data_IF_423680224677
#
_entry.id   IF_423680224677
#
_cell.length_a   1.000
_cell.length_b   1.000
_cell.length_c   1.000
_cell.angle_alpha   90.00
_cell.angle_beta   90.00
_cell.angle_gamma   90.00
#
_symmetry.space_group_name_H-M   'P 1'
#
loop_
_entity.id
_entity.type
_entity.pdbx_description
1 polymer ?
#
# COMPACT_ATOMS: atom_id res chain seq x y z
N UNK A 1 -5.79 22.23 7.04
CA UNK A 1 -4.26 22.19 7.04
C UNK A 1 -4.15 20.63 6.60
N UNK A 2 -5.18 19.90 6.92
CA UNK A 2 -4.91 18.19 6.10
C UNK A 2 -4.63 18.36 5.06
N UNK A 3 -5.19 18.73 3.92
CA UNK A 3 -5.31 18.93 2.30
C UNK A 3 -3.94 19.52 2.26
N UNK A 4 -3.13 20.79 2.75
CA UNK A 4 -2.13 20.92 2.30
C UNK A 4 -0.70 19.92 2.51
N UNK A 5 -0.73 19.65 3.56
CA UNK A 5 0.08 18.23 3.99
C UNK A 5 0.26 17.06 2.73
N UNK A 6 -1.01 17.12 2.56
CA UNK A 6 -1.16 15.90 1.24
C UNK A 6 -0.83 16.01 0.25
N UNK A 7 -1.04 17.31 -0.22
CA UNK A 7 -0.44 18.12 -1.61
C UNK A 7 1.08 17.76 -1.41
N UNK A 8 1.43 18.40 -0.68
CA UNK A 8 3.30 18.27 -0.19
C UNK A 8 3.95 17.05 -0.61
N UNK A 9 3.22 15.94 0.15
CA UNK A 9 3.19 14.04 0.17
C UNK A 9 3.29 13.68 -1.29
N UNK A 10 2.69 14.04 -2.21
CA UNK A 10 1.99 14.05 -3.64
C UNK A 10 3.08 14.78 -4.26
N UNK A 11 3.36 15.96 -3.98
CA UNK A 11 4.69 16.55 -5.11
C UNK A 11 5.77 15.66 -4.68
N UNK A 12 6.32 15.64 -3.65
CA UNK A 12 7.52 14.73 -3.15
C UNK A 12 7.68 13.70 -3.95
N UNK A 13 6.29 12.65 -3.77
CA UNK A 13 6.16 11.50 -4.29
C UNK A 13 6.19 11.56 -6.28
N UNK A 14 5.51 12.68 -6.98
CA UNK A 14 5.78 12.71 -8.07
C UNK A 14 7.24 12.99 -8.56
N UNK A 15 8.04 13.93 -7.52
CA UNK A 15 9.49 14.24 -8.46
C UNK A 15 10.25 13.21 -8.02
N UNK A 16 9.79 12.09 -7.25
CA UNK A 16 11.10 11.24 -6.77
C UNK A 16 10.57 9.71 -8.30
N UNK A 17 9.72 9.80 -8.22
CA UNK A 17 8.85 9.13 -9.58
C UNK A 17 9.21 9.63 -10.89
N UNK A 18 9.28 10.83 -11.19
CA UNK A 18 10.07 11.63 -12.25
C UNK A 18 11.47 11.67 -12.69
N UNK A 19 12.26 12.09 -11.67
CA UNK A 19 13.93 11.64 -11.56
C UNK A 19 13.99 10.72 -11.85
N UNK A 20 13.57 9.35 -11.36
CA UNK A 20 13.77 8.12 -11.21
C UNK A 20 13.32 7.50 -12.79
N UNK A 21 12.01 7.83 -13.03
CA UNK A 21 11.58 7.69 -15.05
C UNK A 21 12.84 8.12 -15.95
N UNK A 22 13.00 9.30 -15.36
CA UNK A 22 14.36 10.07 -17.18
C UNK A 22 15.49 9.36 -16.41
N UNK A 23 16.20 9.21 -15.28
CA UNK A 23 17.15 7.98 -15.11
C UNK A 23 17.18 6.68 -15.51
N UNK A 24 15.90 6.01 -15.89
CA UNK A 24 15.68 4.80 -16.82
C UNK A 24 15.75 5.13 -18.19
N UNK A 25 15.74 6.42 -18.62
CA UNK A 25 15.21 6.77 -20.00
C UNK A 25 13.77 6.81 -20.37
N UNK A 26 12.90 6.56 -19.43
CA UNK A 26 11.38 6.58 -19.16
C UNK A 26 10.71 7.98 -19.89
N UNK A 27 9.96 7.50 -21.33
CA UNK A 27 9.09 9.05 -21.48
C UNK A 27 7.89 9.66 -20.26
N UNK A 28 8.37 10.04 -19.67
CA UNK A 28 7.92 11.22 -18.65
C UNK A 28 6.20 11.75 -18.94
N UNK A 29 5.95 12.42 -19.99
CA UNK A 29 4.94 12.23 -20.42
C UNK A 29 3.50 11.42 -20.29
N UNK A 30 4.31 9.86 -20.63
CA UNK A 30 3.40 9.17 -20.19
C UNK A 30 3.47 8.38 -18.82
N UNK A 31 3.91 8.76 -18.10
CA UNK A 31 4.34 8.41 -16.47
C UNK A 31 2.97 9.35 -15.59
N UNK A 32 2.77 10.49 -16.27
CA UNK A 32 1.64 11.74 -15.36
C UNK A 32 0.47 11.07 -15.65
N UNK A 33 -0.22 10.76 -16.84
CA UNK A 33 -1.11 10.14 -17.06
C UNK A 33 -1.41 8.96 -16.08
N UNK A 34 -0.06 7.66 -15.90
CA UNK A 34 -0.27 6.42 -15.54
C UNK A 34 -0.85 7.00 -13.80
N UNK A 35 0.00 7.88 -13.13
CA UNK A 35 -0.48 8.11 -11.68
C UNK A 35 -2.04 8.35 -11.91
N UNK A 36 -2.62 9.54 -12.48
CA UNK A 36 -4.07 9.81 -12.70
C UNK A 36 -4.74 9.01 -12.86
N UNK A 37 -4.35 8.13 -13.83
CA UNK A 37 -5.42 6.71 -14.36
C UNK A 37 -5.67 5.38 -12.80
N UNK A 38 -4.07 5.74 -12.39
CA UNK A 38 -3.90 4.48 -11.53
C UNK A 38 -4.75 4.94 -9.89
N UNK A 39 -5.06 6.36 -9.77
CA UNK A 39 -5.76 6.89 -8.64
C UNK A 39 -7.37 7.34 -9.02
N UNK A 40 -7.16 7.17 -9.64
CA UNK A 40 -8.81 7.27 -10.33
C UNK A 40 -9.29 5.90 -10.27
N UNK A 41 -8.61 4.86 -10.51
CA UNK A 41 -8.97 3.55 -10.49
C UNK A 41 -9.54 2.81 -9.57
N UNK A 42 -8.02 3.28 -8.39
CA UNK A 42 -8.14 3.23 -6.98
C UNK A 42 -9.26 3.69 -6.41
N UNK A 43 -9.62 4.89 -6.51
CA UNK A 43 -10.73 5.28 -5.96
C UNK A 43 -12.31 4.76 -6.51
N UNK A 44 -12.32 4.76 -7.71
CA UNK A 44 -13.35 3.60 -7.82
C UNK A 44 -13.44 2.46 -7.71
N UNK A 45 -12.49 1.79 -7.30
CA UNK A 45 -11.95 0.26 -7.05
C UNK A 45 -12.53 0.06 -5.44
N UNK A 46 -12.25 1.10 -4.35
CA UNK A 46 -12.19 0.87 -3.34
C UNK A 46 -14.15 0.99 -2.96
N UNK A 47 -14.50 1.83 -3.99
CA UNK A 47 -16.37 2.51 -3.66
C UNK A 47 -16.31 1.45 -4.12
N UNK A 48 -16.29 0.45 -5.42
CA UNK A 48 -17.11 -0.69 -6.15
C UNK A 48 -17.10 -2.28 -4.94
N UNK A 49 -15.89 -1.97 -4.44
CA UNK A 49 -15.70 -3.00 -3.23
C UNK A 49 -16.91 -2.66 -1.81
N UNK A 50 -16.93 -1.54 -1.91
CA UNK A 50 -17.86 -1.28 -0.86
C UNK A 50 -19.10 -1.49 -0.91
N UNK A 51 -19.45 -0.75 -2.06
CA UNK A 51 -21.18 -1.79 -2.33
C UNK A 51 -21.24 -3.01 -2.96
N UNK A 52 -20.40 -3.49 -3.42
CA UNK A 52 -20.23 -4.71 -3.57
C UNK A 52 -20.49 -5.69 -1.70
N UNK A 53 -19.59 -5.17 -0.91
CA UNK A 53 -19.76 -6.26 0.51
C UNK A 53 -20.79 -5.60 1.13
N UNK A 54 -22.02 -4.26 0.71
CA UNK A 54 -22.93 -3.70 1.43
C UNK A 54 -24.14 -4.41 0.35
N UNK A 55 -23.86 -5.23 -0.60
CA UNK A 55 -24.90 -5.64 -1.73
C UNK A 55 -26.52 -6.18 -1.01
N UNK A 56 -26.23 -7.31 0.17
CA UNK A 56 -26.90 -8.01 0.71
C UNK A 56 -27.76 -6.66 1.49
N UNK A 57 -27.40 -5.82 2.05
CA UNK A 57 -28.39 -5.02 3.33
C UNK A 57 -28.75 -3.70 1.77
N UNK A 58 -28.10 -3.41 1.28
CA UNK A 58 -28.77 -2.06 -0.21
C UNK A 58 -30.29 -3.48 -0.65
N UNK A 59 -29.85 -4.98 -1.17
CA UNK A 59 -30.78 -5.27 -2.07
C UNK A 59 -32.26 -5.46 -1.02
N UNK A 60 -31.94 -5.91 0.84
CA UNK A 60 -33.06 -5.67 1.55
C UNK A 60 -33.92 -4.34 1.73
N UNK A 61 -32.90 -3.10 1.82
CA UNK A 61 -33.57 -1.75 1.83
C UNK A 61 -32.70 -0.61 1.01
N UNK A 62 -33.62 -0.55 -0.20
CA UNK A 62 -32.65 0.33 -1.31
C UNK A 62 -32.32 1.78 -1.18
N UNK A 63 -33.16 2.15 0.01
CA UNK A 63 -33.06 3.52 0.62
C UNK A 63 -31.07 3.24 1.09
N UNK A 64 -30.97 2.76 1.35
CA UNK A 64 -29.49 2.97 1.74
C UNK A 64 -28.55 2.93 0.71
N UNK A 65 -28.94 2.86 -0.54
CA UNK A 65 -28.33 3.14 -1.50
C UNK A 65 -27.67 4.74 -1.58
N UNK A 66 -28.55 5.64 -1.04
CA UNK A 66 -27.85 7.17 -1.25
C UNK A 66 -27.16 7.45 -0.11
N UNK A 67 -27.18 6.83 1.21
CA UNK A 67 -25.71 7.00 1.70
C UNK A 67 -24.93 6.51 1.47
N UNK A 68 -24.80 4.74 1.03
CA UNK A 68 -23.47 4.14 0.54
C UNK A 68 -23.35 4.52 -0.42
N UNK A 69 -23.57 5.53 -0.90
CA UNK A 69 -22.63 6.34 -2.35
C UNK A 69 -21.83 7.26 -1.41
N UNK A 70 -22.27 8.29 -0.07
CA UNK A 70 -21.63 8.87 0.27
C UNK A 70 -20.82 8.91 0.84
N UNK A 71 -20.62 7.47 1.68
CA UNK A 71 -20.05 7.16 2.74
C UNK A 71 -19.11 5.83 2.42
N UNK A 72 -18.12 5.19 3.29
CA UNK A 72 -17.27 4.21 3.12
C UNK A 72 -16.70 3.57 1.72
N UNK A 73 -15.55 3.17 2.34
CA UNK A 73 -14.29 3.08 0.96
C UNK A 73 -14.04 2.31 1.77
N UNK A 74 -13.03 0.64 0.66
CA UNK A 74 -12.59 -0.24 1.49
C UNK A 74 -11.25 -0.13 0.80
N UNK A 75 -10.47 -0.18 1.54
CA UNK A 75 -8.82 0.27 1.03
C UNK A 75 -8.20 -1.15 -0.49
N UNK A 76 -8.76 -2.54 0.08
CA UNK A 76 -8.47 -3.37 -0.93
C UNK A 76 -9.46 -3.58 -2.24
N UNK A 77 -10.47 -2.92 -2.69
CA UNK A 77 -10.96 -2.48 -3.56
C UNK A 77 -9.84 -1.19 -4.04
N UNK A 78 -9.81 -0.32 -3.25
CA UNK A 78 -8.63 0.66 -3.85
C UNK A 78 -6.99 0.03 -4.78
N UNK A 79 -6.22 -0.74 -3.58
CA UNK A 79 -5.49 -1.77 -4.03
C UNK A 79 -5.51 -2.01 -5.23
N UNK A 80 -6.87 -2.91 -5.66
CA UNK A 80 -6.61 -3.58 -6.30
C UNK A 80 -7.61 -3.24 -7.92
N UNK A 81 -7.85 -2.32 -7.93
CA UNK A 81 -8.34 -1.16 -8.83
C UNK A 81 -7.20 -0.37 -9.59
N UNK A 82 -6.18 0.16 -8.23
CA UNK A 82 -4.94 1.19 -9.18
C UNK A 82 -4.07 0.41 -9.54
N UNK A 83 -3.74 -0.68 -9.16
CA UNK A 83 -2.83 -2.08 -10.05
C UNK A 83 -3.83 -2.58 -11.15
N UNK A 84 -4.88 -2.99 -11.07
CA UNK A 84 -5.92 -3.30 -12.34
C UNK A 84 -5.56 -2.26 -13.54
N UNK A 85 -5.86 -1.02 -13.07
CA UNK A 85 -5.94 0.50 -14.03
C UNK A 85 -4.19 0.55 -14.49
N UNK A 86 -3.59 0.55 -13.45
CA UNK A 86 -1.76 0.55 -14.11
C UNK A 86 -1.28 -0.35 -14.80
N UNK A 87 -2.07 -1.83 -14.99
CA UNK A 87 -1.99 -2.60 -15.88
C UNK A 87 -2.41 -2.74 -17.09
N UNK A 88 -3.77 -2.27 -16.90
CA UNK A 88 -4.53 -2.06 -18.21
C UNK A 88 -3.66 -0.71 -19.01
N UNK A 89 -3.59 0.41 -18.20
CA UNK A 89 -2.75 1.53 -18.93
C UNK A 89 -1.38 1.05 -19.36
N UNK A 90 -0.32 0.23 -18.82
CA UNK A 90 0.84 -0.50 -19.49
C UNK A 90 0.84 -1.40 -20.49
N UNK A 91 -0.55 -2.03 -20.72
CA UNK A 91 -0.52 -2.72 -22.51
C UNK A 91 -1.46 -1.88 -23.07
N UNK A 92 -1.80 -1.09 -23.01
CA UNK A 92 -2.00 0.38 -23.90
C UNK A 92 -0.95 0.92 -24.53
N UNK A 93 0.01 0.97 -23.64
CA UNK A 93 1.32 1.70 -23.91
C UNK A 93 2.50 1.14 -24.18
N UNK A 94 2.17 -0.32 -24.26
CA UNK A 94 2.78 -0.97 -24.29
C UNK A 94 4.61 -1.11 -23.53
N UNK A 95 4.07 -0.65 -22.69
CA UNK A 95 5.03 -0.85 -21.02
C UNK A 95 5.26 -2.24 -20.83
N UNK A 96 6.37 -2.10 -19.99
CA UNK A 96 7.01 -2.99 -19.18
C UNK A 96 6.18 -2.79 -17.90
N UNK A 97 5.34 -3.80 -17.28
CA UNK A 97 4.36 -3.57 -15.97
C UNK A 97 5.56 -3.53 -14.87
N UNK A 98 6.14 -4.27 -15.12
CA UNK A 98 6.82 -4.44 -13.71
C UNK A 98 8.36 -3.46 -13.41
N UNK A 99 8.70 -3.45 -14.52
CA UNK A 99 9.39 -1.93 -14.43
C UNK A 99 9.40 -0.53 -13.84
N UNK A 100 8.11 -0.32 -14.06
CA UNK A 100 6.85 0.65 -13.65
C UNK A 100 6.57 0.44 -11.92
N UNK A 101 6.57 -0.99 -11.95
CA UNK A 101 6.01 -1.10 -10.35
C UNK A 101 6.99 -0.95 -9.99
N UNK A 102 8.54 -1.42 -10.39
CA UNK A 102 9.97 -1.21 -8.96
C UNK A 102 10.17 0.15 -8.94
N UNK A 103 9.87 1.07 -9.75
CA UNK A 103 10.12 2.30 -9.89
C UNK A 103 9.38 2.95 -9.13
N UNK A 104 7.93 2.77 -8.72
CA UNK A 104 6.50 3.16 -7.93
C UNK A 104 6.60 2.80 -6.60
N UNK A 105 7.50 1.77 -5.91
CA UNK A 105 7.25 0.79 -4.94
C UNK A 105 7.89 1.50 -3.92
N UNK A 106 9.38 2.19 -4.16
CA UNK A 106 9.30 3.19 -3.40
C UNK A 106 8.91 4.10 -2.49
N UNK A 107 8.38 4.80 -3.54
CA UNK A 107 7.28 5.82 -3.65
C UNK A 107 6.02 6.00 -2.48
N UNK A 108 5.46 4.02 -3.10
CA UNK A 108 4.32 3.87 -2.20
C UNK A 108 4.72 3.88 -0.61
N UNK A 109 5.73 3.14 -0.39
CA UNK A 109 6.13 2.82 1.08
C UNK A 109 6.63 4.65 1.63
N UNK A 110 6.91 5.33 0.99
CA UNK A 110 6.84 6.55 1.46
C UNK A 110 5.72 7.39 2.20
N UNK A 111 5.06 7.22 0.89
CA UNK A 111 3.46 7.01 0.98
C UNK A 111 2.58 7.13 1.97
N UNK A 112 3.01 5.32 2.31
CA UNK A 112 2.34 4.91 3.83
C UNK A 112 2.78 5.11 4.92
N UNK A 113 4.39 5.47 4.95
CA UNK A 113 4.62 5.96 6.29
C UNK A 113 4.06 7.55 6.48
N UNK A 114 4.09 8.32 5.40
CA UNK A 114 2.83 9.56 5.44
C UNK A 114 1.83 9.33 6.22
N UNK A 115 1.47 8.63 5.84
CA UNK A 115 -0.56 8.17 5.85
C UNK A 115 -0.54 7.81 7.13
N UNK A 116 0.54 7.15 7.88
CA UNK A 116 0.66 6.81 9.10
C UNK A 116 0.84 7.80 10.37
N UNK A 117 1.73 8.89 9.53
CA UNK A 117 1.37 10.04 10.44
C UNK A 117 0.05 10.77 10.84
N UNK A 118 -0.69 10.49 9.19
CA UNK A 118 -1.78 11.26 9.58
C UNK A 118 -3.02 10.14 10.48
N UNK A 119 -2.82 8.98 10.53
CA UNK A 119 -3.20 8.13 11.34
C UNK A 119 -3.40 8.88 12.92
N UNK A 120 -2.09 8.85 13.33
CA UNK A 120 -1.37 9.36 14.36
C UNK A 120 -2.37 10.63 14.51
N UNK A 121 -2.48 11.48 13.72
CA UNK A 121 -3.18 13.04 13.96
C UNK A 121 -4.42 12.42 14.45
N UNK A 122 -5.17 11.49 13.53
CA UNK A 122 -7.02 10.93 13.38
C UNK A 122 -7.07 10.48 14.57
N UNK A 123 -5.77 10.01 15.72
CA UNK A 123 -6.19 9.40 16.85
C UNK A 123 -6.62 7.39 16.51
N UNK A 124 -6.13 6.96 15.43
CA UNK A 124 -6.96 5.62 14.88
C UNK A 124 -5.99 4.79 14.41
N UNK A 125 -6.15 3.62 14.35
CA UNK A 125 -4.98 2.94 14.67
C UNK A 125 -3.60 2.22 15.49
N UNK A 126 -4.48 2.76 16.46
CA UNK A 126 -3.48 2.57 17.85
C UNK A 126 -3.43 0.96 18.57
N UNK A 127 -2.34 0.49 18.95
CA UNK A 127 -1.59 -0.23 20.14
C UNK A 127 -2.52 -0.52 20.85
N UNK A 128 -1.53 -1.34 21.28
CA UNK A 128 -2.71 -1.88 23.00
C UNK A 128 -1.96 -1.13 23.84
N UNK A 129 -2.97 -1.22 25.08
CA UNK A 129 -2.81 -0.48 26.45
C UNK A 129 -1.38 -0.77 26.87
N UNK A 130 -0.79 0.30 27.16
CA UNK A 130 0.11 -0.10 28.44
C UNK A 130 0.00 0.65 29.44
N UNK A 131 0.84 0.29 30.86
CA UNK A 131 1.30 1.26 31.60
C UNK A 131 1.06 2.45 31.58
N UNK A 132 0.29 3.00 32.41
CA UNK A 132 0.50 4.89 32.36
C UNK A 132 1.91 5.12 32.36
N UNK A 133 2.84 4.68 33.71
CA UNK A 133 3.83 5.15 34.00
C UNK A 133 4.99 5.18 32.41
N UNK A 134 4.66 3.67 31.61
CA UNK A 134 5.47 3.92 30.30
C UNK A 134 6.00 5.36 29.47
N UNK A 135 6.77 5.09 29.21
CA UNK A 135 7.47 6.70 28.89
C UNK A 135 6.83 6.32 27.02
N UNK A 136 7.35 5.19 26.71
CA UNK A 136 6.97 4.93 25.36
C UNK A 136 5.28 5.37 24.89
N UNK A 137 4.23 5.01 25.77
CA UNK A 137 3.04 5.28 25.80
C UNK A 137 2.32 6.60 25.44
N UNK A 138 1.58 6.68 23.84
CA UNK A 138 0.51 8.05 23.78
C UNK A 138 -0.47 8.27 23.98
N UNK A 139 -1.31 9.55 25.01
CA UNK A 139 -2.38 9.58 25.48
C UNK A 139 -3.21 10.41 24.84
N UNK A 140 -4.05 10.12 23.97
CA UNK A 140 -5.22 10.88 23.13
C UNK A 140 -5.94 11.34 24.29
N UNK A 141 -6.54 12.91 23.91
CA UNK A 141 -7.62 13.61 24.46
C UNK A 141 -8.61 14.22 23.28
N UNK A 142 -9.94 13.63 23.45
CA UNK A 142 -10.89 14.52 22.46
C UNK A 142 -10.52 13.64 21.20
N UNK A 143 -9.97 11.98 21.31
CA UNK A 143 -10.46 11.29 19.89
C UNK A 143 -11.33 10.76 19.88
N UNK A 144 -11.67 10.79 18.22
CA UNK A 144 -13.06 10.28 18.26
C UNK A 144 -12.81 8.51 17.73
N UNK A 145 -11.91 7.87 17.74
CA UNK A 145 -11.54 6.73 17.53
C UNK A 145 -10.57 5.70 18.73
N UNK A 146 -9.53 6.30 19.56
CA UNK A 146 -8.95 5.91 19.89
C UNK A 146 -9.32 6.31 21.53
N UNK A 147 -9.44 5.53 22.76
CA UNK A 147 -9.49 5.44 24.10
C UNK A 147 -9.27 7.01 24.63
N UNK A 148 -9.51 7.55 24.51
CA UNK A 148 -9.30 8.71 25.95
C UNK A 148 -8.51 8.48 27.04
N UNK A 149 -7.40 9.55 27.27
CA UNK A 149 -6.42 9.33 28.78
C UNK A 149 -6.02 8.06 28.96
N UNK A 150 -6.08 7.20 28.08
CA UNK A 150 -5.07 6.15 28.26
C UNK A 150 -3.68 6.10 27.53
N UNK A 151 -2.77 5.45 28.11
CA UNK A 151 -1.46 5.44 27.49
C UNK A 151 -1.57 3.92 26.39
N UNK A 152 -1.80 4.20 25.46
CA UNK A 152 -1.60 3.39 23.98
C UNK A 152 -0.63 2.96 23.47
N UNK A 153 0.38 2.25 22.92
CA UNK A 153 1.60 2.12 21.96
C UNK A 153 1.16 2.64 20.72
N UNK A 154 2.36 3.70 20.37
CA UNK A 154 2.37 4.35 19.30
C UNK A 154 2.50 3.37 17.74
N UNK A 155 2.02 2.33 17.98
CA UNK A 155 1.88 1.30 16.49
C UNK A 155 2.29 2.55 15.20
N UNK A 156 1.53 3.62 15.16
CA UNK A 156 1.28 4.28 14.07
C UNK A 156 2.62 5.21 14.07
N UNK A 157 3.50 5.24 14.89
CA UNK A 157 5.18 6.11 14.63
C UNK A 157 5.72 4.33 14.45
N UNK A 158 5.33 3.70 15.00
CA UNK A 158 6.37 2.47 14.32
C UNK A 158 6.13 2.09 13.03
N UNK A 159 4.85 1.72 12.55
CA UNK A 159 3.94 1.68 11.43
C UNK A 159 5.11 2.85 10.35
N UNK A 160 5.17 3.98 10.89
CA UNK A 160 5.85 4.95 9.87
C UNK A 160 7.08 4.96 9.38
N UNK A 161 7.96 4.73 10.98
CA UNK A 161 9.20 4.40 10.57
C UNK A 161 9.62 3.12 9.75
N UNK A 162 9.01 2.14 10.17
CA UNK A 162 9.26 0.80 8.68
C UNK A 162 8.71 1.06 7.20
N UNK A 163 8.04 2.27 7.45
CA UNK A 163 7.61 2.44 6.06
C UNK A 163 8.62 2.92 5.52
N UNK A 164 9.02 4.03 6.16
CA UNK A 164 10.33 4.84 5.90
C UNK A 164 11.67 4.00 5.44
N UNK A 165 11.96 3.01 6.46
CA UNK A 165 12.98 2.76 6.37
C UNK A 165 13.36 1.20 5.42
N UNK A 166 11.47 0.34 5.20
CA UNK A 166 11.38 -0.18 3.54
C UNK A 166 11.57 0.86 2.25
N UNK A 167 11.07 1.99 2.21
CA UNK A 167 11.44 3.06 1.09
C UNK A 167 12.86 3.09 0.88
N UNK A 168 13.88 3.25 1.83
CA UNK A 168 15.25 3.65 2.04
C UNK A 168 16.08 2.15 1.35
N UNK A 169 15.39 1.29 2.06
CA UNK A 169 16.29 -0.44 1.23
C UNK A 169 15.35 -0.80 0.45
N UNK A 170 14.62 -0.33 -0.03
CA UNK A 170 14.07 -0.37 -1.72
C UNK A 170 14.68 0.37 -2.78
N UNK A 171 15.52 1.82 -2.34
CA UNK A 171 16.12 2.44 -2.94
C UNK A 171 17.71 1.83 -3.29
N UNK A 172 17.72 1.67 -2.16
CA UNK A 172 19.35 0.83 -2.33
C UNK A 172 19.56 -0.65 -2.75
N UNK A 173 18.48 -1.21 -2.79
CA UNK A 173 18.09 -2.44 -3.58
C UNK A 173 18.27 -2.01 -5.01
N UNK A 174 17.25 -1.44 -5.30
CA UNK A 174 16.69 -0.65 -6.83
C UNK A 174 17.76 -0.63 -7.76
N UNK A 175 19.29 -0.43 -7.13
CA UNK A 175 20.45 0.07 -7.71
C UNK A 175 21.46 -1.22 -7.66
N UNK A 176 21.32 -2.63 -7.21
CA UNK A 176 21.74 -3.82 -7.02
C UNK A 176 20.89 -4.65 -7.88
N UNK A 177 19.29 -4.95 -7.65
CA UNK A 177 18.56 -5.59 -8.54
C UNK A 177 18.76 -4.98 -10.21
N UNK A 178 18.91 -6.48 -11.09
CA UNK A 178 18.71 -6.14 -12.43
C UNK A 178 17.34 -6.61 -13.30
N UNK A 179 16.84 -7.59 -12.42
CA UNK A 179 15.72 -7.96 -13.38
C UNK A 179 14.46 -6.80 -12.75
N UNK A 180 13.38 -6.27 -13.99
CA UNK A 180 12.17 -5.86 -13.18
C UNK A 180 11.58 -6.93 -12.77
N UNK A 181 10.92 -6.12 -11.57
CA UNK A 181 9.63 -6.63 -10.59
C UNK A 181 10.07 -6.93 -9.41
N UNK A 182 11.39 -7.51 -9.34
CA UNK A 182 12.11 -7.74 -8.14
C UNK A 182 12.28 -6.75 -6.72
N UNK A 183 12.46 -5.42 -7.17
CA UNK A 183 12.22 -4.23 -5.76
C UNK A 183 10.41 -4.06 -5.52
N UNK A 184 9.83 -4.41 -6.37
CA UNK A 184 8.66 -4.92 -6.11
C UNK A 184 7.64 -5.97 -5.21
N UNK A 185 9.01 -7.01 -5.60
CA UNK A 185 8.45 -8.50 -4.45
C UNK A 185 9.52 -8.13 -3.94
N UNK A 186 10.07 -7.51 -3.53
CA UNK A 186 10.80 -6.81 -2.32
C UNK A 186 9.65 -5.91 -1.20
N UNK A 187 9.47 -5.44 -2.02
CA UNK A 187 8.82 -4.67 -1.40
C UNK A 187 7.27 -5.70 -0.50
N UNK A 188 6.57 -6.36 -1.56
CA UNK A 188 5.47 -6.88 -1.16
C UNK A 188 6.30 -8.02 0.21
N UNK A 189 7.76 -8.72 0.20
CA UNK A 189 7.79 -9.36 1.34
C UNK A 189 7.79 -8.20 2.98
N UNK A 190 8.96 -7.26 2.69
CA UNK A 190 9.38 -6.53 3.61
C UNK A 190 7.71 -5.79 4.42
N UNK A 191 6.81 -5.52 3.52
CA UNK A 191 5.79 -4.68 4.06
C UNK A 191 4.62 -6.14 4.94
N UNK A 192 4.94 -7.28 4.73
CA UNK A 192 3.89 -8.12 5.14
C UNK A 192 4.40 -8.58 5.98
N UNK A 193 5.81 -9.00 6.29
CA UNK A 193 6.38 -8.82 7.30
C UNK A 193 6.05 -8.17 8.38
N UNK A 194 6.26 -6.85 8.34
CA UNK A 194 6.16 -5.63 8.90
C UNK A 194 4.65 -5.83 9.32
N UNK A 195 3.78 -6.08 8.54
CA UNK A 195 2.32 -5.89 8.83
C UNK A 195 2.04 -6.81 9.61
N UNK A 196 2.26 -8.31 9.34
CA UNK A 196 2.45 -9.35 9.72
C UNK A 196 2.67 -9.04 11.67
N UNK A 197 3.80 -8.55 12.39
CA UNK A 197 4.35 -8.23 13.50
C UNK A 197 3.80 -7.06 14.41
N UNK A 198 3.52 -6.01 13.40
CA UNK A 198 2.76 -5.05 14.22
C UNK A 198 1.16 -5.65 14.34
N UNK A 199 0.71 -6.44 14.00
CA UNK A 199 -0.72 -6.75 14.12
C UNK A 199 -0.68 -7.12 15.42
N UNK A 200 0.21 -8.29 16.30
CA UNK A 200 -0.09 -8.75 17.34
C UNK A 200 0.03 -7.12 18.52
N UNK A 201 0.35 -6.36 18.26
CA UNK A 201 0.64 -4.79 18.98
C UNK A 201 -0.55 -3.66 18.63
N UNK A 202 -1.51 -4.21 18.10
CA UNK A 202 -2.63 -3.43 17.39
C UNK A 202 -3.57 -3.61 18.79
N UNK A 203 -4.80 -2.38 19.14
CA UNK A 203 -5.18 -2.38 20.40
C UNK A 203 -6.76 -2.54 19.36
N UNK A 204 -7.15 -1.99 18.33
CA UNK A 204 -8.14 -1.99 17.64
C UNK A 204 -8.62 -3.41 16.85
N UNK A 205 -9.19 -4.44 18.11
CA UNK A 205 -9.82 -5.43 17.59
C UNK A 205 -10.72 -5.91 16.49
N UNK A 206 -11.24 -4.68 15.93
CA UNK A 206 -12.78 -4.95 15.64
C UNK A 206 -12.70 -5.55 14.19
N UNK A 207 -11.29 -5.98 13.80
CA UNK A 207 -11.48 -6.59 12.06
C UNK A 207 -12.00 -8.05 12.02
N UNK A 208 -12.33 -8.87 12.87
CA UNK A 208 -12.24 -10.63 12.41
C UNK A 208 -10.94 -10.78 12.53
N UNK A 209 -11.67 -12.51 12.93
CA UNK A 209 -10.41 -13.24 12.73
C UNK A 209 -10.47 -14.69 11.83
N UNK A 210 -9.53 -15.29 11.46
CA UNK A 210 -9.85 -15.86 10.34
C UNK A 210 -9.03 -17.68 11.27
N UNK A 211 -9.74 -17.95 11.49
CA UNK A 211 -9.03 -19.18 12.70
C UNK A 211 -8.29 -18.11 14.14
N UNK A 212 -6.89 -18.85 14.41
CA UNK A 212 -6.28 -17.90 15.34
C UNK A 212 -5.47 -16.73 14.78
N UNK A 213 -5.55 -16.50 13.54
CA UNK A 213 -5.10 -15.21 13.49
C UNK A 213 -6.19 -14.08 12.34
N UNK A 214 -5.25 -12.93 12.90
CA UNK A 214 -6.57 -11.68 11.91
C UNK A 214 -6.55 -11.77 10.98
N UNK A 215 -7.32 -11.31 10.24
CA UNK A 215 -7.94 -10.57 8.72
C UNK A 215 -6.42 -10.53 8.12
N UNK A 216 -6.21 -9.59 8.77
CA UNK A 216 -4.82 -8.55 8.22
C UNK A 216 -3.32 -9.80 8.32
N UNK A 217 -3.02 -10.36 9.14
CA UNK A 217 -1.67 -11.71 9.33
C UNK A 217 -2.30 -12.57 8.19
N UNK A 218 -3.56 -12.99 7.94
CA UNK A 218 -4.21 -14.14 6.82
C UNK A 218 -3.15 -13.73 5.69
N UNK A 219 -4.05 -12.39 5.75
CA UNK A 219 -3.51 -11.69 3.96
C UNK A 219 -2.23 -11.39 3.85
N UNK A 220 -1.69 -10.96 4.63
CA UNK A 220 0.39 -10.68 4.74
C UNK A 220 0.53 -11.99 4.39
N UNK A 221 0.12 -13.08 5.16
CA UNK A 221 1.17 -14.00 4.44
C UNK A 221 1.15 -14.48 2.99
N UNK A 222 0.13 -14.38 2.62
CA UNK A 222 -0.28 -14.80 0.69
C UNK A 222 0.38 -13.42 0.16
N UNK A 223 0.15 -12.44 0.70
CA UNK A 223 0.91 -11.54 0.17
C UNK A 223 2.69 -11.60 0.24
N UNK A 224 3.09 -12.05 1.35
CA UNK A 224 4.92 -12.14 1.51
C UNK A 224 5.20 -14.19 0.43
N UNK A 225 3.91 -14.93 0.36
CA UNK A 225 4.37 -16.07 -0.29
C UNK A 225 4.27 -15.51 -2.20
N UNK A 226 3.10 -14.54 -2.42
CA UNK A 226 3.57 -14.21 -3.42
C UNK A 226 4.88 -13.22 -3.77
N UNK A 227 4.90 -12.39 -2.81
CA UNK A 227 6.94 -11.54 -2.83
C UNK A 227 7.51 -12.48 -3.47
N UNK A 228 7.78 -13.54 -2.67
CA UNK A 228 9.03 -14.84 -2.91
C UNK A 228 8.83 -15.46 -4.13
N UNK A 229 7.34 -16.02 -4.79
CA UNK A 229 7.50 -16.44 -5.51
C UNK A 229 7.62 -15.76 -6.75
N UNK A 230 7.20 -14.52 -6.89
CA UNK A 230 7.81 -13.16 -8.07
C UNK A 230 9.61 -12.96 -7.70
N UNK A 231 10.00 -12.80 -6.73
CA UNK A 231 11.29 -12.50 -6.61
C UNK A 231 11.99 -13.66 -6.98
N UNK A 232 12.22 -14.76 -7.25
CA UNK A 232 12.67 -16.29 -7.71
C UNK A 232 11.99 -16.67 -9.03
N UNK A 233 10.79 -16.39 -9.04
CA UNK A 233 10.14 -16.92 -10.56
C UNK A 233 10.73 -15.71 -11.63
N UNK A 234 10.30 -14.53 -11.37
CA UNK A 234 10.88 -13.50 -12.50
C UNK A 234 12.12 -13.69 -13.27
N UNK A 235 13.32 -13.77 -12.43
CA UNK A 235 14.56 -13.70 -13.01
C UNK A 235 15.09 -15.01 -13.79
N UNK A 236 13.93 -16.62 -13.10
CA UNK A 236 14.38 -17.23 -14.11
C UNK A 236 13.31 -17.75 -15.66
N UNK A 237 12.21 -16.93 -15.53
CA UNK A 237 11.34 -16.02 -16.73
C UNK A 237 11.89 -15.28 -17.69
N UNK A 238 12.57 -14.57 -16.93
CA UNK A 238 13.52 -13.51 -17.33
C UNK A 238 14.75 -14.39 -18.33
N UNK A 239 15.22 -14.85 -17.93
CA UNK A 239 16.45 -15.73 -18.67
C UNK A 239 15.76 -17.03 -19.79
N UNK A 240 14.57 -17.21 -19.52
CA UNK A 240 14.02 -18.25 -20.71
C UNK A 240 13.57 -17.52 -21.92
N UNK A 241 13.00 -16.07 -21.83
CA UNK A 241 12.83 -15.53 -22.64
C UNK A 241 14.15 -14.99 -23.34
N UNK A 242 15.23 -14.52 -22.71
CA UNK A 242 16.50 -13.93 -23.71
C UNK A 242 17.11 -15.53 -24.39
N UNK A 243 16.86 -16.66 -23.51
CA UNK A 243 17.49 -17.94 -24.38
C UNK A 243 16.57 -18.57 -25.77
N UNK A 244 15.24 -18.06 -25.75
CA UNK A 244 14.01 -18.63 -26.65
C UNK A 244 14.79 -17.33 -28.03
N UNK A 245 15.11 -15.93 -27.60
CA UNK A 245 15.08 -15.03 -28.58
C UNK A 245 16.69 -15.32 -29.55
N UNK A 246 17.57 -15.74 -28.54
CA UNK A 246 19.00 -16.48 -29.42
C UNK A 246 18.59 -17.85 -29.90
N UNK A 247 17.90 -18.51 -29.76
CA UNK A 247 17.39 -19.56 -30.81
C UNK A 247 16.50 -20.01 -32.34
N UNK A 248 15.96 -18.40 -31.86
CA UNK A 248 14.76 -17.83 -33.72
C UNK A 248 16.40 -16.76 -34.32
N UNK A 249 17.11 -16.73 -33.88
CA UNK A 249 18.29 -16.12 -34.94
C UNK A 249 19.37 -17.25 -35.59
#
# INVERSE_FOLDING_TARGET
EITTRLVGSEMCIRDRVEYRAKKKQMDWEKVFPLTVWSVLGGFLGSKILYLLTRLPDILANPALLGSSIKDGFVVYGGIIGGILTAWIYCKCTKWNFWKIFDIAMPAVAMAQGFGRIGCLLAGCCYGIELDPANPIGIVFHNSAYAPNDVALLPTQIISSVLDFANCFVLLALSKKLKTDGQVASCYLIFYSIGRFVLEYFRGDLIRGNVGEFSTSQFISLFICLIGLVLLFGLPVLAKKKGACAQSEE
#
